data_IF_069523853742
#
_entry.id   IF_069523853742
#
_cell.length_a   1.000
_cell.length_b   1.000
_cell.length_c   1.000
_cell.angle_alpha   90.00
_cell.angle_beta   90.00
_cell.angle_gamma   90.00
#
_symmetry.space_group_name_H-M   'P 1'
#
loop_
_entity.id
_entity.type
_entity.pdbx_description
1 polymer ?
#
# COMPACT_ATOMS: atom_id res chain seq x y z
N UNK A 1 -19.57 8.56 16.89
CA UNK A 1 -19.06 8.66 15.12
C UNK A 1 -17.71 8.26 15.52
N UNK A 2 -17.63 7.17 14.52
CA UNK A 2 -16.36 6.60 14.73
C UNK A 2 -15.24 7.68 13.64
N UNK A 3 -14.50 8.39 14.26
CA UNK A 3 -13.19 9.01 14.14
C UNK A 3 -11.84 8.29 13.35
N UNK A 4 -11.60 8.35 12.20
CA UNK A 4 -11.03 7.64 11.11
C UNK A 4 -9.91 9.02 10.78
N UNK A 5 -8.30 8.60 11.24
CA UNK A 5 -6.85 9.53 10.89
C UNK A 5 -6.59 8.52 10.20
N UNK A 6 -5.45 9.46 9.04
CA UNK A 6 -4.47 8.50 8.15
C UNK A 6 -2.95 9.41 7.77
N UNK A 7 -2.47 8.91 7.85
CA UNK A 7 -0.88 9.15 7.66
C UNK A 7 -0.15 8.36 6.34
N UNK A 8 0.87 8.48 6.09
CA UNK A 8 2.05 7.76 5.08
C UNK A 8 3.15 8.61 5.41
N UNK A 9 4.04 7.38 5.07
CA UNK A 9 5.75 7.98 4.41
C UNK A 9 6.26 8.78 6.34
N UNK A 10 5.72 7.24 7.00
CA UNK A 10 6.47 8.15 8.29
C UNK A 10 7.80 8.16 8.74
N UNK A 11 8.32 6.88 8.02
CA UNK A 11 10.01 6.67 8.03
C UNK A 11 10.45 6.55 8.87
N UNK A 12 10.22 5.84 10.59
CA UNK A 12 10.27 5.90 11.65
C UNK A 12 12.09 5.53 11.89
N UNK A 13 12.21 4.92 11.25
CA UNK A 13 14.00 4.99 10.67
C UNK A 13 15.06 6.04 10.89
N UNK A 14 14.20 7.65 10.60
CA UNK A 14 14.24 8.21 11.13
C UNK A 14 14.10 9.08 12.45
N UNK A 15 15.18 9.20 13.19
CA UNK A 15 15.03 9.20 14.99
C UNK A 15 13.99 10.41 15.70
N UNK A 16 13.77 10.96 14.62
CA UNK A 16 13.04 12.18 14.38
C UNK A 16 11.71 12.08 14.42
N UNK A 17 11.19 11.49 13.47
CA UNK A 17 9.99 10.68 13.39
C UNK A 17 9.82 9.90 14.08
N UNK A 18 10.54 8.75 14.88
CA UNK A 18 9.58 7.78 15.89
C UNK A 18 9.69 8.87 17.01
N UNK A 19 10.21 9.92 17.33
CA UNK A 19 10.51 10.90 18.44
C UNK A 19 8.99 11.55 18.05
N UNK A 20 8.73 12.04 17.37
CA UNK A 20 7.59 12.48 17.12
C UNK A 20 6.03 11.49 17.19
N UNK A 21 6.27 10.15 16.75
CA UNK A 21 5.02 9.68 16.96
C UNK A 21 5.26 9.24 18.52
N UNK A 22 6.22 9.07 19.15
CA UNK A 22 6.16 8.75 20.83
C UNK A 22 4.93 10.17 21.53
N UNK A 23 5.45 10.95 21.17
CA UNK A 23 4.42 12.41 21.57
C UNK A 23 3.05 12.22 21.20
N UNK A 24 2.97 11.41 20.08
CA UNK A 24 0.76 11.88 19.97
C UNK A 24 0.26 11.34 21.35
N UNK A 25 -0.69 11.97 21.71
CA UNK A 25 -2.00 11.73 22.18
C UNK A 25 -2.43 10.01 22.19
N UNK A 26 -2.60 9.61 23.06
CA UNK A 26 -3.78 8.20 23.04
C UNK A 26 -5.30 8.93 22.34
N UNK A 27 -5.67 8.56 21.34
CA UNK A 27 -6.86 9.08 20.74
C UNK A 27 -7.70 7.41 20.76
N UNK A 28 -8.28 7.16 22.21
CA UNK A 28 -9.25 6.15 22.34
C UNK A 28 -10.09 5.31 21.32
N UNK A 29 -11.09 6.64 21.06
CA UNK A 29 -11.84 6.20 20.10
C UNK A 29 -11.84 6.77 19.02
N UNK A 30 -10.74 6.53 18.14
CA UNK A 30 -10.47 6.47 16.96
C UNK A 30 -9.30 5.84 16.23
N UNK A 31 -9.74 5.38 14.68
CA UNK A 31 -8.83 4.59 14.21
C UNK A 31 -7.82 5.27 13.71
N UNK A 32 -6.65 4.68 13.52
CA UNK A 32 -5.48 5.12 12.50
C UNK A 32 -5.14 4.52 11.07
N UNK A 33 -5.40 4.84 10.37
CA UNK A 33 -4.86 4.40 8.74
C UNK A 33 -3.80 4.64 8.22
N UNK A 34 -2.51 3.92 7.76
CA UNK A 34 -1.21 3.97 8.21
C UNK A 34 -1.54 3.17 6.12
N UNK A 35 -0.89 4.31 5.39
CA UNK A 35 -0.93 4.30 4.01
C UNK A 35 0.65 3.97 3.39
N UNK A 36 1.32 2.96 4.49
CA UNK A 36 2.49 2.24 3.71
C UNK A 36 3.86 3.63 4.32
N UNK A 37 5.41 2.97 4.29
CA UNK A 37 6.45 3.67 4.32
C UNK A 37 6.72 4.20 6.03
N UNK A 38 6.50 3.00 6.68
CA UNK A 38 6.76 3.30 7.75
C UNK A 38 8.25 2.51 7.89
N UNK A 39 8.88 2.03 7.26
CA UNK A 39 10.54 1.97 7.62
C UNK A 39 10.66 0.47 6.85
N UNK A 40 12.23 0.82 5.87
CA UNK A 40 12.75 -1.00 5.52
C UNK A 40 13.50 -1.60 6.62
N UNK A 41 13.64 -1.47 7.51
CA UNK A 41 13.92 -2.39 8.80
C UNK A 41 12.58 -3.02 9.62
N UNK A 42 12.64 -4.33 9.25
CA UNK A 42 11.78 -5.08 10.40
C UNK A 42 11.40 -5.05 11.69
N UNK A 43 12.30 -4.20 12.42
CA UNK A 43 12.19 -4.34 13.52
C UNK A 43 11.56 -2.71 14.48
N UNK A 44 12.31 -1.72 13.16
CA UNK A 44 11.24 -0.72 12.96
C UNK A 44 9.80 -0.46 12.86
N UNK A 45 9.21 -1.37 12.07
CA UNK A 45 8.13 -1.42 11.57
C UNK A 45 6.96 -2.28 12.63
N UNK A 46 7.96 -3.19 13.61
CA UNK A 46 6.94 -4.01 14.35
C UNK A 46 7.32 -3.14 15.75
N UNK A 47 8.51 -1.63 16.37
CA UNK A 47 8.13 -1.40 17.26
C UNK A 47 7.24 0.09 16.70
N UNK A 48 7.01 0.48 15.87
CA UNK A 48 6.34 1.48 15.30
C UNK A 48 5.13 1.19 15.68
N UNK A 49 4.55 -0.09 14.81
CA UNK A 49 2.99 -0.54 14.57
C UNK A 49 2.36 -0.89 16.18
N UNK A 50 3.41 -1.80 17.09
CA UNK A 50 3.36 -1.18 18.75
C UNK A 50 3.03 -0.25 19.62
N UNK A 51 3.83 0.74 19.03
CA UNK A 51 3.44 1.80 19.42
C UNK A 51 2.54 2.72 18.97
N UNK A 52 1.91 2.85 17.76
CA UNK A 52 0.81 3.10 17.01
C UNK A 52 -0.19 2.56 17.67
N UNK A 53 -0.43 0.95 17.88
CA UNK A 53 -1.70 0.10 18.64
C UNK A 53 -1.69 0.74 19.45
N UNK A 54 -0.99 1.06 20.62
CA UNK A 54 -0.63 1.80 22.25
C UNK A 54 -1.74 3.49 22.37
N UNK A 55 -1.45 4.03 21.05
CA UNK A 55 -1.92 5.14 20.50
C UNK A 55 -3.80 5.22 20.24
N UNK A 56 -3.46 4.26 19.69
CA UNK A 56 -5.02 3.95 18.77
C UNK A 56 -5.52 3.15 19.47
N UNK A 57 -6.12 2.27 20.38
CA UNK A 57 -6.67 1.13 20.60
C UNK A 57 -7.70 0.83 20.18
N UNK A 58 -8.66 1.63 19.62
CA UNK A 58 -9.92 1.12 18.48
C UNK A 58 -9.73 0.12 17.32
N UNK A 59 -8.40 0.75 17.13
CA UNK A 59 -7.67 -0.13 15.84
C UNK A 59 -6.36 0.71 15.24
N UNK A 60 -5.89 -0.05 14.56
CA UNK A 60 -4.70 0.56 13.51
C UNK A 60 -4.98 -0.39 12.05
N UNK A 61 -5.09 0.63 11.22
CA UNK A 61 -5.21 0.13 9.43
C UNK A 61 -3.82 -0.09 8.74
N UNK A 62 -2.98 -1.07 8.48
CA UNK A 62 -2.16 -0.44 7.44
C UNK A 62 -1.76 -1.65 6.32
N UNK A 63 -1.51 -0.66 5.56
CA UNK A 63 -0.84 -1.60 3.98
C UNK A 63 0.87 -1.25 3.60
N UNK A 64 1.14 -2.23 3.33
CA UNK A 64 3.01 -2.37 2.89
C UNK A 64 2.71 -0.83 2.23
N UNK A 65 4.07 -0.47 1.90
CA UNK A 65 4.12 0.64 0.74
C UNK A 65 5.59 -0.27 0.22
N UNK A 66 6.16 0.75 -0.70
CA UNK A 66 7.73 0.19 -1.83
C UNK A 66 8.71 -0.06 -0.62
N UNK A 67 8.90 0.58 0.55
CA UNK A 67 10.11 0.39 1.68
C UNK A 67 9.60 -0.79 2.46
N UNK A 68 8.78 -1.03 2.58
CA UNK A 68 8.36 -2.15 3.10
C UNK A 68 8.87 -3.84 2.17
N UNK A 69 9.05 -3.40 1.43
CA UNK A 69 8.80 -4.81 0.22
C UNK A 69 10.68 -4.17 -0.20
N UNK A 70 11.51 -3.37 0.31
CA UNK A 70 13.04 -3.81 0.06
C UNK A 70 13.73 -4.86 0.86
N UNK A 71 14.40 -5.61 0.18
CA UNK A 71 15.29 -6.31 0.57
C UNK A 71 16.61 -6.00 1.33
N UNK A 72 16.61 -6.34 2.56
CA UNK A 72 17.83 -5.03 2.85
C UNK A 72 19.24 -5.91 3.71
N UNK A 73 19.66 -5.53 4.13
CA UNK A 73 21.31 -6.51 5.12
C UNK A 73 20.38 -6.55 6.67
N UNK A 74 19.65 -5.75 6.47
CA UNK A 74 19.02 -5.97 8.03
C UNK A 74 18.10 -6.90 8.21
N UNK A 75 17.16 -6.99 7.77
CA UNK A 75 16.42 -8.71 7.17
C UNK A 75 16.96 -9.62 6.58
N UNK A 76 16.69 -11.23 6.85
CA UNK A 76 17.34 -12.45 6.49
C UNK A 76 16.28 -12.90 5.37
N UNK A 77 15.40 -12.03 4.83
CA UNK A 77 14.53 -12.71 3.86
C UNK A 77 15.52 -12.38 2.55
N UNK A 78 14.88 -13.95 1.83
CA UNK A 78 15.54 -14.01 0.45
C UNK A 78 14.59 -13.54 -0.84
N UNK A 79 13.29 -12.72 -0.45
CA UNK A 79 12.41 -12.46 -1.26
C UNK A 79 11.95 -11.02 -0.90
N UNK A 80 10.83 -10.42 -1.48
CA UNK A 80 9.95 -9.52 -1.12
C UNK A 80 8.81 -9.96 -0.81
N UNK A 81 8.58 -11.40 -1.21
CA UNK A 81 7.47 -11.79 -0.69
C UNK A 81 7.35 -12.63 0.43
N UNK A 82 8.58 -12.62 0.81
CA UNK A 82 9.26 -13.71 2.13
C UNK A 82 8.67 -12.65 3.49
N UNK A 83 9.23 -11.39 2.68
CA UNK A 83 9.10 -9.80 3.97
C UNK A 83 8.00 -9.50 4.08
N UNK A 84 7.32 -9.46 2.89
CA UNK A 84 5.31 -9.53 2.85
C UNK A 84 4.65 -10.41 3.98
N UNK A 85 5.36 -11.84 3.88
CA UNK A 85 4.65 -12.47 4.90
C UNK A 85 5.52 -12.12 6.30
N UNK A 86 6.62 -12.14 6.71
CA UNK A 86 6.88 -11.59 8.01
C UNK A 86 6.58 -10.47 8.26
N UNK A 87 5.96 -9.60 7.59
CA UNK A 87 5.22 -8.22 7.76
C UNK A 87 3.38 -8.47 8.30
N UNK A 88 3.39 -9.25 7.80
CA UNK A 88 1.81 -9.87 7.90
C UNK A 88 1.43 -10.88 9.25
N UNK A 89 2.81 -11.19 9.94
CA UNK A 89 2.91 -12.10 11.32
C UNK A 89 3.10 -11.10 11.97
N UNK A 90 3.90 -10.06 12.02
CA UNK A 90 4.29 -8.82 12.31
C UNK A 90 2.81 -8.04 12.88
N UNK A 91 2.36 -7.84 12.11
CA UNK A 91 0.56 -6.77 11.87
C UNK A 91 -0.34 -8.03 12.79
N UNK A 92 -0.47 -9.14 12.73
CA UNK A 92 -1.29 -10.10 13.40
C UNK A 92 -0.50 -9.92 14.68
N UNK A 93 0.71 -10.08 15.52
CA UNK A 93 1.07 -9.87 16.88
C UNK A 93 0.10 -8.61 17.43
N UNK A 94 0.74 -7.93 16.52
CA UNK A 94 0.48 -6.78 17.26
C UNK A 94 -1.25 -5.67 17.28
N UNK A 95 -1.98 -6.44 16.31
CA UNK A 95 -3.36 -6.40 16.42
C UNK A 95 -3.80 -5.52 15.24
N UNK A 96 -2.71 -5.41 14.53
CA UNK A 96 -3.14 -4.41 13.04
C UNK A 96 -3.39 -4.77 12.07
N UNK A 97 -4.69 -4.36 11.69
CA UNK A 97 -5.84 -4.23 10.57
C UNK A 97 -4.66 -4.29 9.30
N UNK A 98 -4.48 -5.66 8.44
CA UNK A 98 -4.56 -5.30 7.14
C UNK A 98 -5.20 -5.96 6.04
N UNK A 99 -6.79 -6.95 6.60
CA UNK A 99 -7.55 -7.30 5.30
C UNK A 99 -9.06 -6.28 5.54
N UNK A 100 -9.58 -5.93 4.67
CA UNK A 100 -11.13 -5.14 4.63
C UNK A 100 -12.06 -5.81 5.39
N UNK A 101 -11.97 -4.74 6.88
CA UNK A 101 -13.01 -4.74 8.20
C UNK A 101 -14.65 -4.08 7.66
N UNK A 102 -15.40 -4.77 8.10
CA UNK A 102 -16.58 -3.75 8.82
C UNK A 102 -16.65 -3.25 10.17
N UNK A 103 -16.53 -2.11 10.31
CA UNK A 103 -16.56 -1.42 11.30
C UNK A 103 -17.81 -1.38 12.30
N UNK A 104 -18.45 -0.86 11.46
CA UNK A 104 -20.11 -1.01 12.29
C UNK A 104 -20.86 -1.26 10.82
N UNK A 105 -22.39 -1.23 11.25
CA UNK A 105 -23.40 -1.49 9.65
C UNK A 105 -23.26 -0.18 9.11
N UNK A 106 -22.35 0.60 9.04
CA UNK A 106 -22.68 1.57 7.94
C UNK A 106 -20.94 1.73 7.32
N UNK A 107 -20.11 1.27 7.92
CA UNK A 107 -18.13 1.85 7.74
C UNK A 107 -17.89 0.26 8.11
N UNK A 108 -16.51 0.60 6.37
CA UNK A 108 -16.32 -0.39 6.45
C UNK A 108 -14.60 0.38 6.08
N UNK A 109 -13.55 -0.21 6.38
CA UNK A 109 -12.31 0.13 5.53
C UNK A 109 -11.66 -0.66 5.16
N UNK A 110 -11.08 -0.99 3.74
CA UNK A 110 -10.34 -1.41 3.00
C UNK A 110 -8.74 -1.14 2.21
N UNK A 111 -7.85 -1.67 2.93
CA UNK A 111 -6.71 -1.60 2.93
C UNK A 111 -6.49 -2.54 1.28
N UNK A 112 -6.22 -1.74 0.49
CA UNK A 112 -5.66 -2.10 -1.18
C UNK A 112 -4.24 -1.97 -1.63
N UNK A 113 -3.74 -3.40 -1.82
CA UNK A 113 -2.46 -3.61 -2.20
C UNK A 113 -2.43 -2.87 -3.54
N UNK A 114 -1.25 -2.57 -3.83
CA UNK A 114 -0.53 -1.91 -5.36
C UNK A 114 0.71 -2.08 -5.59
N UNK A 115 0.87 -1.90 -6.80
CA UNK A 115 2.03 -1.87 -7.44
C UNK A 115 2.15 -1.01 -8.50
N UNK A 116 3.55 -0.58 -9.20
CA UNK A 116 3.80 -0.16 -10.01
C UNK A 116 3.31 -0.88 -11.51
N UNK A 117 2.34 -0.30 -12.09
CA UNK A 117 1.53 -0.52 -13.54
C UNK A 117 1.72 0.23 -14.71
N UNK A 118 1.99 0.02 -15.97
CA UNK A 118 2.44 0.95 -17.14
C UNK A 118 0.78 1.66 -17.43
N UNK A 119 -0.19 1.28 -16.90
CA UNK A 119 -1.56 1.82 -17.21
C UNK A 119 -1.63 3.61 -17.13
N UNK A 120 -0.78 3.41 -16.79
CA UNK A 120 -0.07 5.56 -16.59
C UNK A 120 0.17 6.24 -17.30
N UNK A 121 1.00 5.40 -18.43
CA UNK A 121 2.07 6.03 -19.40
C UNK A 121 1.24 5.61 -20.87
N UNK A 122 0.87 7.20 -21.49
CA UNK A 122 0.02 6.79 -22.77
C UNK A 122 0.59 6.45 -23.48
N UNK A 123 1.69 6.09 -24.02
CA UNK A 123 2.41 6.08 -24.91
C UNK A 123 2.85 4.25 -25.08
N UNK A 124 3.02 3.53 -23.83
CA UNK A 124 2.82 2.63 -23.30
C UNK A 124 2.28 1.53 -24.38
N UNK A 125 1.10 1.66 -25.16
CA UNK A 125 0.50 0.41 -26.11
C UNK A 125 1.12 1.03 -26.99
N UNK A 126 2.07 1.81 -27.46
CA UNK A 126 2.68 2.22 -29.03
C UNK A 126 3.83 1.61 -28.92
N UNK A 127 4.53 0.73 -27.69
CA UNK A 127 5.46 0.16 -27.97
C UNK A 127 5.52 -1.15 -28.67
N UNK A 128 6.46 -1.52 -28.80
CA UNK A 128 6.32 -3.09 -29.17
C UNK A 128 7.08 -3.86 -27.73
N UNK A 129 6.67 -5.20 -27.98
CA UNK A 129 7.30 -6.34 -26.99
C UNK A 129 8.77 -5.95 -26.36
N UNK A 130 9.33 -5.95 -27.26
CA UNK A 130 11.05 -5.81 -26.99
C UNK A 130 11.12 -4.24 -26.10
N UNK A 131 10.73 -3.29 -26.95
CA UNK A 131 10.63 -2.07 -26.00
C UNK A 131 10.06 -1.65 -24.89
N UNK A 132 8.86 -2.41 -24.41
CA UNK A 132 8.40 -2.61 -23.24
C UNK A 132 9.47 -3.34 -22.14
N UNK A 133 10.14 -4.15 -22.43
CA UNK A 133 10.92 -5.20 -21.02
C UNK A 133 12.30 -3.87 -21.44
N UNK A 134 13.05 -3.85 -22.26
CA UNK A 134 13.77 -2.64 -22.82
C UNK A 134 13.27 -1.44 -21.67
N UNK A 135 12.31 -0.90 -21.77
CA UNK A 135 11.84 0.25 -20.84
C UNK A 135 11.75 -0.07 -19.48
N UNK A 136 11.38 -1.19 -18.92
CA UNK A 136 11.04 -1.68 -17.51
C UNK A 136 12.68 -2.19 -16.80
N UNK A 137 13.40 -2.90 -17.97
CA UNK A 137 14.50 -3.26 -17.23
C UNK A 137 15.63 -1.85 -17.06
N UNK A 138 15.23 -1.12 -17.84
CA UNK A 138 16.13 0.72 -17.79
C UNK A 138 15.75 1.23 -16.48
N UNK A 139 14.33 0.98 -15.81
CA UNK A 139 13.87 1.79 -14.22
C UNK A 139 14.54 1.15 -13.68
N UNK A 140 15.55 0.14 -13.80
CA UNK A 140 16.68 -0.75 -12.34
C UNK A 140 17.78 0.85 -12.23
N UNK A 141 18.06 0.88 -13.21
CA UNK A 141 19.15 2.39 -13.10
C UNK A 141 18.43 3.97 -12.54
N UNK A 142 17.47 3.86 -12.77
CA UNK A 142 16.47 4.95 -12.64
C UNK A 142 15.57 4.91 -10.90
N UNK A 143 15.03 3.73 -10.91
CA UNK A 143 14.03 3.69 -9.68
C UNK A 143 14.82 2.69 -8.57
N UNK A 144 14.96 3.20 -7.23
CA UNK A 144 15.44 2.14 -6.69
C UNK A 144 15.02 1.10 -5.63
N UNK A 145 13.38 0.84 -5.87
CA UNK A 145 12.80 -0.48 -5.71
C UNK A 145 12.94 -1.34 -7.18
N UNK A 146 13.11 -0.75 -7.88
CA UNK A 146 13.70 -2.07 -8.87
C UNK A 146 15.07 -2.56 -8.20
N UNK A 147 15.82 -2.16 -7.90
CA UNK A 147 17.40 -2.64 -6.94
C UNK A 147 17.08 -3.24 -5.66
N UNK A 148 16.00 -2.61 -5.42
CA UNK A 148 16.37 -2.79 -3.55
C UNK A 148 15.11 -4.23 -3.54
N UNK A 149 13.79 -4.40 -4.20
CA UNK A 149 12.70 -5.19 -3.79
C UNK A 149 13.33 -6.70 -5.06
N UNK A 150 12.84 -7.79 -4.10
CA UNK A 150 13.59 -9.22 -5.11
C UNK A 150 12.05 -9.71 -5.32
N UNK A 151 11.88 -10.13 -6.60
CA UNK A 151 10.41 -11.06 -7.04
C UNK A 151 10.82 -11.94 -7.34
N UNK A 152 10.43 -13.34 -7.25
CA UNK A 152 9.90 -14.05 -8.08
C UNK A 152 9.66 -14.42 -9.60
N UNK A 153 8.74 -12.89 -9.98
CA UNK A 153 8.44 -12.80 -11.19
C UNK A 153 8.99 -11.47 -11.85
N UNK A 154 8.99 -11.40 -13.20
CA UNK A 154 8.99 -10.00 -13.72
C UNK A 154 8.37 -8.75 -12.81
N UNK A 155 9.43 -7.53 -12.76
CA UNK A 155 8.67 -6.69 -12.07
C UNK A 155 7.43 -6.10 -12.26
N UNK A 156 6.89 -6.29 -14.13
CA UNK A 156 5.70 -5.76 -14.59
C UNK A 156 5.02 -6.49 -14.40
N UNK A 157 4.98 -8.30 -13.80
CA UNK A 157 3.68 -8.78 -12.84
C UNK A 157 3.16 -8.26 -11.85
N UNK A 158 4.20 -7.60 -11.00
CA UNK A 158 4.02 -7.51 -9.56
C UNK A 158 2.78 -7.20 -9.42
N UNK A 159 2.04 -6.01 -9.81
CA UNK A 159 1.16 -5.35 -9.39
C UNK A 159 0.09 -6.29 -9.96
N UNK A 160 0.11 -7.07 -11.21
CA UNK A 160 -1.27 -7.81 -11.47
C UNK A 160 -1.35 -8.97 -10.09
N UNK A 161 -0.40 -9.54 -9.59
CA UNK A 161 -0.45 -10.53 -8.10
C UNK A 161 -1.04 -9.94 -7.31
N UNK A 162 -0.94 -8.55 -7.07
CA UNK A 162 -1.48 -7.88 -5.51
C UNK A 162 -2.81 -7.28 -5.90
N UNK A 163 -2.95 -6.86 -7.32
CA UNK A 163 -4.59 -7.17 -7.65
C UNK A 163 -5.49 -8.15 -7.21
N UNK A 164 -5.37 -9.74 -8.06
CA UNK A 164 -5.28 -10.45 -7.75
C UNK A 164 -5.59 -10.85 -6.14
N UNK A 165 -4.98 -10.56 -5.37
CA UNK A 165 -4.68 -10.73 -3.81
C UNK A 165 -5.73 -9.87 -3.12
N UNK A 166 -6.25 -8.57 -3.91
CA UNK A 166 -7.54 -7.95 -3.66
C UNK A 166 -8.63 -8.60 -4.19
N UNK A 167 -8.90 -9.10 -5.39
CA UNK A 167 -9.97 -9.66 -5.75
C UNK A 167 -10.60 -10.57 -5.06
N UNK A 168 -9.49 -11.36 -4.50
CA UNK A 168 -10.16 -12.72 -3.46
C UNK A 168 -10.49 -11.77 -1.67
N UNK A 169 -9.93 -10.67 -1.39
CA UNK A 169 -10.16 -9.70 -0.55
C UNK A 169 -11.41 -9.47 -0.47
N UNK A 170 -11.91 -8.79 -1.69
CA UNK A 170 -12.84 -8.15 -2.33
C UNK A 170 -14.29 -9.20 -1.75
N UNK A 171 -14.02 -10.22 -3.10
CA UNK A 171 -15.23 -11.32 -3.10
C UNK A 171 -15.46 -12.13 -1.96
N UNK A 172 -14.82 -12.42 -0.69
CA UNK A 172 -14.85 -13.01 0.23
C UNK A 172 -15.53 -11.75 1.02
N UNK A 173 -15.26 -10.45 1.23
CA UNK A 173 -15.78 -9.41 2.09
C UNK A 173 -17.23 -8.88 1.34
N UNK A 174 -17.33 -9.17 0.27
CA UNK A 174 -18.67 -9.10 -0.30
C UNK A 174 -20.13 -9.89 0.17
N UNK A 175 -19.18 -11.43 -0.29
CA UNK A 175 -19.85 -12.40 0.24
C UNK A 175 -20.41 -12.31 2.02
N UNK A 176 -19.48 -11.70 2.53
CA UNK A 176 -19.70 -12.42 3.83
C UNK A 176 -20.45 -11.55 4.57
N UNK A 177 -20.86 -9.95 3.32
CA UNK A 177 -21.70 -8.19 4.34
C UNK A 177 -23.21 -8.52 2.86
N UNK A 178 -23.20 -9.77 1.81
CA UNK A 178 -24.05 -9.15 0.91
C UNK A 178 -25.31 -8.47 1.63
N UNK A 179 -25.34 -9.27 2.83
CA UNK A 179 -27.14 -8.42 3.32
C UNK A 179 -26.86 -7.29 3.82
N UNK A 180 -26.00 -6.79 4.78
CA UNK A 180 -25.41 -5.81 4.97
C UNK A 180 -24.37 -4.94 4.95
N UNK A 181 -24.26 -4.81 3.39
CA UNK A 181 -23.14 -4.31 2.69
C UNK A 181 -22.65 -2.75 3.13
N UNK A 182 -21.99 -2.50 3.95
CA UNK A 182 -21.54 -0.55 4.19
C UNK A 182 -22.07 0.15 3.68
N UNK A 183 -22.83 0.92 3.62
CA UNK A 183 -23.26 2.58 3.05
C UNK A 183 -21.93 3.31 2.75
N UNK A 184 -20.58 3.30 3.67
CA UNK A 184 -19.45 4.08 3.76
C UNK A 184 -18.30 3.28 3.61
N UNK A 185 -18.01 3.31 2.41
CA UNK A 185 -16.59 2.85 2.21
C UNK A 185 -14.91 3.31 2.15
N UNK A 186 -14.06 3.56 2.96
CA UNK A 186 -12.73 4.04 2.98
C UNK A 186 -12.00 3.05 2.71
N UNK A 187 -11.21 3.47 1.49
CA UNK A 187 -10.66 2.68 0.74
C UNK A 187 -8.90 3.28 1.43
N UNK A 188 -7.90 2.36 1.11
CA UNK A 188 -6.56 3.02 1.42
C UNK A 188 -5.66 2.34 0.19
N UNK A 189 -4.52 2.82 0.04
CA UNK A 189 -3.22 2.26 -0.46
C UNK A 189 -2.04 2.94 -0.74
N UNK A 190 -1.39 2.07 -1.03
CA UNK A 190 0.57 3.47 -0.54
C UNK A 190 0.74 3.84 -1.76
N UNK A 191 0.21 2.97 -2.98
CA UNK A 191 0.08 3.17 -4.87
C UNK A 191 -0.94 4.26 -5.12
N UNK A 192 -0.91 5.06 -6.23
CA UNK A 192 -1.81 6.38 -6.35
C UNK A 192 -2.39 5.38 -7.80
N UNK A 193 -4.20 5.67 -7.25
CA UNK A 193 -5.05 4.17 -8.06
C UNK A 193 -5.44 5.74 -9.23
N UNK A 194 -4.94 7.25 -9.32
CA UNK A 194 -5.85 7.68 -10.77
C UNK A 194 -4.65 8.41 -11.02
N UNK A 195 -4.65 8.71 -12.54
CA UNK A 195 -3.60 9.21 -13.42
C UNK A 195 -3.85 10.42 -13.44
N UNK A 196 -5.26 11.08 -12.76
CA UNK A 196 -4.89 12.39 -13.38
C UNK A 196 -4.32 13.23 -11.71
N UNK A 197 -3.38 12.46 -10.87
CA UNK A 197 -3.00 13.13 -9.95
C UNK A 197 -1.34 13.09 -10.54
N UNK A 198 -1.43 12.69 -11.18
CA UNK A 198 0.09 13.34 -11.76
C UNK A 198 -0.13 14.40 -13.11
N UNK A 199 1.00 14.81 -12.90
CA UNK A 199 0.97 16.32 -14.13
C UNK A 199 0.78 15.98 -15.69
N UNK A 200 0.39 16.79 -16.59
CA UNK A 200 0.82 15.94 -17.90
C UNK A 200 2.62 15.40 -18.03
N UNK A 201 2.61 14.60 -18.61
CA UNK A 201 3.80 13.97 -19.24
C UNK A 201 4.71 15.02 -19.68
N UNK A 202 4.65 16.13 -20.37
CA UNK A 202 5.59 17.13 -21.07
C UNK A 202 6.16 18.23 -19.98
N UNK A 203 5.39 18.08 -19.04
CA UNK A 203 5.79 19.16 -17.18
C UNK A 203 6.59 18.21 -16.43
N UNK A 204 6.41 16.77 -16.61
CA UNK A 204 7.39 16.03 -15.43
C UNK A 204 8.75 16.18 -15.66
N UNK A 205 9.72 16.37 -14.50
CA UNK A 205 11.09 16.27 -14.11
C UNK A 205 11.33 14.89 -14.81
N UNK A 206 10.56 13.68 -14.52
CA UNK A 206 11.13 12.32 -14.96
C UNK A 206 9.90 11.67 -15.54
N UNK A 207 10.24 11.54 -16.81
CA UNK A 207 9.37 11.37 -18.01
C UNK A 207 8.84 9.46 -17.54
N UNK A 208 9.82 8.29 -17.07
CA UNK A 208 9.31 7.50 -16.51
C UNK A 208 8.06 7.73 -15.67
N UNK A 209 8.06 8.63 -14.50
CA UNK A 209 7.37 8.71 -13.42
C UNK A 209 5.49 7.54 -13.58
N UNK A 210 5.24 8.02 -14.49
CA UNK A 210 3.94 7.22 -15.07
C UNK A 210 3.88 5.61 -14.53
N UNK A 211 5.12 5.38 -14.72
CA UNK A 211 5.82 3.64 -14.88
C UNK A 211 5.78 3.41 -13.38
N UNK A 212 6.09 4.21 -12.44
CA UNK A 212 6.52 3.64 -11.23
C UNK A 212 5.69 4.47 -9.81
N UNK A 213 4.27 4.87 -10.39
CA UNK A 213 3.46 5.14 -9.38
C UNK A 213 2.19 4.33 -8.75
N UNK A 214 1.48 3.59 -9.88
CA UNK A 214 0.00 2.95 -9.12
C UNK A 214 -0.18 2.63 -10.56
N UNK A 215 -1.69 1.90 -10.55
CA UNK A 215 -2.18 1.69 -11.79
C UNK A 215 -3.48 2.10 -12.33
N UNK A 216 -4.55 2.42 -13.31
CA UNK A 216 -5.55 2.21 -13.70
C UNK A 216 -6.99 1.01 -13.23
N UNK A 217 -5.87 -0.21 -12.90
CA UNK A 217 -6.43 -1.26 -12.26
C UNK A 217 -6.96 -1.22 -11.16
N UNK A 218 -6.35 -0.59 -9.89
CA UNK A 218 -6.60 -0.10 -8.36
C UNK A 218 -7.57 0.65 -8.64
N UNK A 219 -7.95 1.63 -9.52
CA UNK A 219 -8.92 2.05 -9.26
C UNK A 219 -10.14 2.15 -9.54
N UNK A 220 -10.51 0.82 -10.24
CA UNK A 220 -11.40 -0.01 -10.90
C UNK A 220 -11.78 -1.10 -9.90
N UNK A 221 -10.57 -1.38 -8.74
CA UNK A 221 -11.17 -2.37 -7.84
C UNK A 221 -11.87 -1.37 -6.61
N UNK A 222 -11.42 0.11 -6.74
CA UNK A 222 -11.85 0.49 -5.32
C UNK A 222 -13.40 1.30 -5.66
N UNK A 223 -13.57 1.23 -7.03
CA UNK A 223 -14.65 1.75 -7.82
C UNK A 223 -15.91 0.53 -7.31
N UNK A 224 -15.45 -0.84 -7.82
CA UNK A 224 -16.28 -2.08 -7.71
C UNK A 224 -16.92 -2.43 -5.98
N UNK A 225 -15.77 -1.45 -4.98
CA UNK A 225 -16.11 -1.73 -3.31
C UNK A 225 -17.14 -0.37 -3.50
N UNK A 226 -17.85 0.22 -3.89
CA UNK A 226 -18.06 1.50 -4.15
C UNK A 226 -17.84 2.39 -2.60
N UNK A 227 -16.47 2.82 -2.76
CA UNK A 227 -15.11 3.38 -2.11
C UNK A 227 -15.89 5.00 -2.29
N UNK A 228 -15.97 5.54 -1.46
CA UNK A 228 -16.68 7.24 -1.01
C UNK A 228 -15.25 7.99 -0.92
N UNK A 229 -14.25 7.19 -0.30
CA UNK A 229 -12.96 8.19 0.32
C UNK A 229 -11.78 6.78 -0.11
N UNK A 230 -10.98 7.56 -0.41
CA UNK A 230 -9.93 7.01 -0.78
C UNK A 230 -8.84 7.73 -0.60
N UNK A 231 -7.40 7.06 0.52
CA UNK A 231 -6.55 7.54 0.81
C UNK A 231 -5.21 6.97 0.30
#
# INVERSE_FOLDING_TARGET
MVKVYCVSDIHTDFKANMAYIQTLPVESDSILIVCGDISDNIKVIEDTLNLLNIKYPTGVFFIPGNHELWCGRSDQCTSSMEKLEVIYEICKKTGTFINPTKINNDLAIFPMLGWYHPSFDEDWCKLNDELKVATYDGLYHKWGDFRHSKWDIPHIQVAERFLQANEKLIHDFKQQHQQSYPSKVISFSHFVPRRELLPPRSQLLKDFLPLVVGSVELDTQLRSIGSTVHQ
#
